data_IF_967672309867
#
_entry.id   IF_967672309867
#
_cell.length_a   1.000
_cell.length_b   1.000
_cell.length_c   1.000
_cell.angle_alpha   90.00
_cell.angle_beta   90.00
_cell.angle_gamma   90.00
#
_symmetry.space_group_name_H-M   'P 1'
#
loop_
_entity.id
_entity.type
_entity.pdbx_description
1 polymer ?
#
# COMPACT_ATOMS: atom_id res chain seq x y z
N UNK A 1 -24.54 -9.15 20.27
CA UNK A 1 -23.78 -8.78 18.68
C UNK A 1 -22.88 -9.44 17.60
N UNK A 2 -23.72 -9.44 16.71
CA UNK A 2 -23.61 -10.52 15.71
C UNK A 2 -21.92 -11.10 14.90
N UNK A 3 -21.59 -11.92 15.18
CA UNK A 3 -19.80 -12.25 15.21
C UNK A 3 -19.90 -11.96 13.85
N UNK A 4 -19.28 -10.70 13.51
CA UNK A 4 -18.90 -10.10 11.90
C UNK A 4 -18.06 -10.89 11.20
N UNK A 5 -18.54 -11.98 10.57
CA UNK A 5 -18.20 -13.43 9.58
C UNK A 5 -16.70 -12.88 9.06
N UNK A 6 -16.10 -13.53 9.28
CA UNK A 6 -14.59 -13.78 8.87
C UNK A 6 -14.99 -13.46 6.98
N UNK A 7 -14.26 -13.56 6.24
CA UNK A 7 -14.40 -13.48 4.97
C UNK A 7 -13.30 -14.56 3.75
N UNK A 8 -13.60 -15.36 4.17
CA UNK A 8 -12.25 -16.30 3.63
C UNK A 8 -12.10 -16.10 2.23
N UNK A 9 -12.73 -15.93 0.88
CA UNK A 9 -12.22 -15.01 -0.23
C UNK A 9 -11.40 -14.01 0.15
N UNK A 10 -11.28 -12.62 0.85
CA UNK A 10 -10.73 -11.61 1.12
C UNK A 10 -9.05 -12.67 1.40
N UNK A 11 -9.36 -13.38 2.42
CA UNK A 11 -8.20 -13.64 2.96
C UNK A 11 -7.70 -14.69 2.23
N UNK A 12 -8.17 -15.24 0.98
CA UNK A 12 -7.36 -16.12 0.09
C UNK A 12 -6.82 -15.19 -1.11
N UNK A 13 -7.30 -14.40 -1.30
CA UNK A 13 -6.78 -12.63 -1.93
C UNK A 13 -5.56 -12.12 -1.69
N UNK A 14 -5.65 -11.83 0.43
CA UNK A 14 -4.48 -11.74 0.22
C UNK A 14 -2.97 -12.51 0.27
N UNK A 15 -3.26 -13.79 0.77
CA UNK A 15 -2.60 -14.28 0.32
C UNK A 15 -1.78 -15.15 -0.58
N UNK A 16 -2.63 -14.75 -2.46
CA UNK A 16 -2.30 -14.45 -3.41
C UNK A 16 -1.24 -13.38 -3.84
N UNK A 17 -1.72 -12.35 -2.99
CA UNK A 17 -0.94 -10.99 -2.94
C UNK A 17 0.55 -11.44 -2.01
N UNK A 18 0.42 -11.97 -1.21
CA UNK A 18 2.12 -12.10 0.04
C UNK A 18 2.95 -12.65 -1.51
N UNK A 19 1.94 -14.20 -2.26
CA UNK A 19 2.73 -15.07 -3.30
C UNK A 19 3.15 -14.39 -4.06
N UNK A 20 2.60 -13.44 -4.36
CA UNK A 20 2.96 -12.07 -5.74
C UNK A 20 4.12 -11.38 -5.71
N UNK A 21 4.17 -10.86 -4.42
CA UNK A 21 5.18 -10.27 -3.39
C UNK A 21 6.51 -10.86 -3.79
N UNK A 22 6.37 -12.13 -3.11
CA UNK A 22 7.43 -13.02 -2.79
C UNK A 22 8.20 -13.57 -4.57
N UNK A 23 6.98 -13.52 -5.01
CA UNK A 23 7.57 -14.20 -6.31
C UNK A 23 8.23 -12.82 -6.80
N UNK A 24 8.15 -11.66 -7.03
CA UNK A 24 8.89 -10.39 -7.58
C UNK A 24 9.94 -10.52 -6.97
N UNK A 25 10.43 -11.10 -5.47
CA UNK A 25 11.73 -10.68 -5.14
C UNK A 25 12.53 -11.39 -5.64
N UNK A 26 11.89 -12.87 -6.14
CA UNK A 26 12.55 -13.93 -6.91
C UNK A 26 13.08 -13.97 -8.21
N UNK A 27 11.91 -13.44 -8.79
CA UNK A 27 11.72 -13.26 -10.33
C UNK A 27 12.46 -11.65 -10.79
N UNK A 28 13.51 -11.71 -11.76
CA UNK A 28 13.36 -10.52 -12.39
C UNK A 28 13.32 -10.97 -13.86
N UNK A 29 12.30 -11.49 -14.27
CA UNK A 29 12.46 -11.88 -15.68
C UNK A 29 11.49 -11.33 -16.79
N UNK A 30 12.28 -10.07 -17.42
CA UNK A 30 11.38 -9.10 -17.98
C UNK A 30 10.83 -9.92 -19.06
N UNK A 31 9.41 -10.19 -18.33
CA UNK A 31 8.46 -10.70 -19.13
C UNK A 31 6.97 -10.14 -19.02
N UNK A 32 6.38 -10.70 -19.71
CA UNK A 32 4.64 -10.24 -19.46
C UNK A 32 4.04 -10.97 -17.88
N UNK A 33 4.45 -11.98 -17.54
CA UNK A 33 3.71 -12.02 -16.50
C UNK A 33 4.54 -11.37 -15.37
N UNK A 34 5.92 -11.09 -14.92
CA UNK A 34 6.21 -10.37 -14.40
C UNK A 34 5.83 -8.88 -13.85
N UNK A 35 5.51 -8.24 -15.52
CA UNK A 35 5.06 -7.40 -15.40
C UNK A 35 3.73 -6.95 -14.81
N UNK A 36 2.84 -7.72 -15.31
CA UNK A 36 0.95 -7.97 -15.07
C UNK A 36 0.98 -8.18 -13.37
N UNK A 37 1.93 -9.28 -12.72
CA UNK A 37 1.95 -9.35 -11.15
C UNK A 37 2.59 -8.12 -10.55
N UNK A 38 3.61 -7.06 -11.38
CA UNK A 38 3.59 -5.86 -10.64
C UNK A 38 2.60 -5.17 -10.20
N UNK A 39 1.65 -4.76 -11.36
CA UNK A 39 0.80 -3.61 -11.63
C UNK A 39 -0.43 -4.51 -10.57
N UNK A 40 -0.74 -4.78 -9.62
CA UNK A 40 -1.47 -6.00 -8.42
C UNK A 40 -0.85 -5.97 -7.42
N UNK A 41 -0.28 -6.44 -7.14
CA UNK A 41 0.31 -6.84 -6.32
C UNK A 41 0.57 -6.18 -4.79
N UNK A 42 0.61 -5.06 -4.59
CA UNK A 42 0.54 -3.86 -3.42
C UNK A 42 -0.67 -3.73 -3.80
N UNK A 43 -1.41 -3.30 -4.29
CA UNK A 43 -2.67 -2.59 -5.10
C UNK A 43 -4.06 -3.46 -4.39
N UNK A 44 -4.05 -4.87 -4.19
CA UNK A 44 -4.84 -5.90 -3.61
C UNK A 44 -5.11 -5.71 -2.30
N UNK A 45 -4.06 -5.60 -1.40
CA UNK A 45 -3.71 -5.76 -0.17
C UNK A 45 -4.58 -4.12 0.44
N UNK A 46 -4.72 -2.97 -0.36
CA UNK A 46 -5.21 -1.58 -0.16
C UNK A 46 -6.66 -1.89 -0.68
N UNK A 47 -6.71 -2.38 -1.83
CA UNK A 47 -7.95 -3.02 -2.40
C UNK A 47 -8.96 -3.37 -0.68
N UNK A 48 -8.40 -4.51 -1.00
CA UNK A 48 -9.34 -5.23 0.29
C UNK A 48 -9.19 -4.84 1.78
N UNK A 49 -8.39 -3.72 2.26
CA UNK A 49 -8.27 -3.26 3.28
C UNK A 49 -9.65 -2.10 3.50
N UNK A 50 -9.56 -1.53 2.33
CA UNK A 50 -10.79 -0.51 2.03
C UNK A 50 -12.01 -1.61 1.94
N UNK A 51 -12.19 -2.83 1.83
CA UNK A 51 -13.51 -3.29 1.37
C UNK A 51 -13.76 -4.09 2.87
N UNK A 52 -12.70 -4.06 3.54
CA UNK A 52 -13.06 -4.65 5.04
C UNK A 52 -13.81 -3.52 5.57
N UNK A 53 -12.83 -2.22 5.79
CA UNK A 53 -13.34 -1.21 6.59
C UNK A 53 -15.00 -0.60 6.21
N UNK A 54 -15.36 -0.75 4.83
CA UNK A 54 -17.07 -0.68 4.74
C UNK A 54 -17.37 -2.00 5.53
N UNK A 55 -17.29 -2.89 4.64
CA UNK A 55 -17.98 -4.16 5.53
C UNK A 55 -17.67 -4.57 6.94
N UNK A 56 -16.93 -4.16 7.78
CA UNK A 56 -17.15 -3.57 8.93
C UNK A 56 -17.47 -2.88 9.46
N UNK A 57 -18.17 -1.65 8.81
CA UNK A 57 -18.98 -0.27 9.42
C UNK A 57 -18.09 0.30 10.48
N UNK A 58 -17.51 -0.24 11.22
CA UNK A 58 -16.91 0.11 12.67
C UNK A 58 -16.94 1.14 12.79
N UNK A 59 -16.21 2.06 11.94
CA UNK A 59 -15.09 3.82 11.24
C UNK A 59 -16.63 4.23 11.73
N UNK A 60 -18.01 4.08 11.84
CA UNK A 60 -18.50 4.90 12.21
C UNK A 60 -18.86 5.80 13.43
N UNK A 61 -18.90 4.03 14.87
CA UNK A 61 -19.40 4.88 15.95
C UNK A 61 -17.69 4.92 16.57
N UNK A 62 -16.77 4.93 15.67
CA UNK A 62 -15.37 5.05 16.57
C UNK A 62 -15.07 6.47 16.19
N UNK A 63 -14.27 6.36 17.31
CA UNK A 63 -13.63 8.08 17.44
C UNK A 63 -11.94 8.13 16.47
N UNK A 64 -11.63 9.00 16.21
CA UNK A 64 -10.35 9.35 15.54
C UNK A 64 -8.80 8.34 16.39
N UNK A 65 -9.46 9.02 17.59
CA UNK A 65 -8.44 9.11 18.30
C UNK A 65 -8.18 6.99 18.73
N UNK A 66 -9.84 6.71 18.98
CA UNK A 66 -9.73 5.13 19.13
C UNK A 66 -9.17 4.35 17.84
N UNK A 67 -9.76 4.59 16.88
CA UNK A 67 -9.23 4.24 15.55
C UNK A 67 -7.76 4.07 15.28
N UNK A 68 -7.16 5.65 15.16
CA UNK A 68 -5.54 5.89 15.29
C UNK A 68 -4.63 4.93 16.52
N UNK A 69 -5.16 4.72 17.53
CA UNK A 69 -4.64 3.82 18.49
C UNK A 69 -4.64 2.58 18.24
N UNK A 70 -5.79 1.84 17.53
CA UNK A 70 -5.73 0.55 17.19
C UNK A 70 -4.81 0.52 16.50
N UNK A 71 -4.89 1.78 15.01
CA UNK A 71 -3.97 1.08 13.48
C UNK A 71 -2.30 1.16 14.39
N UNK A 72 -2.10 2.02 15.57
CA UNK A 72 -0.90 2.21 15.84
C UNK A 72 -0.33 0.91 16.17
N UNK A 73 -1.26 0.48 17.11
CA UNK A 73 -0.96 -0.87 17.70
C UNK A 73 -0.98 -2.25 16.80
N UNK A 74 -1.81 -2.43 15.77
CA UNK A 74 -1.77 -3.49 14.62
C UNK A 74 -0.67 -2.91 13.35
N UNK A 75 -0.26 -1.77 13.12
CA UNK A 75 0.43 -1.78 11.90
C UNK A 75 2.34 -1.10 12.44
N UNK A 76 1.79 0.32 13.11
CA UNK A 76 3.17 1.17 13.63
C UNK A 76 4.58 -0.22 14.52
N UNK A 77 3.42 -0.80 15.42
CA UNK A 77 4.49 -1.69 16.37
C UNK A 77 4.98 -2.67 15.68
N UNK A 78 4.66 -3.18 14.84
CA UNK A 78 4.82 -4.32 13.92
C UNK A 78 6.58 -3.52 13.11
N UNK A 79 6.01 -2.58 12.76
CA UNK A 79 6.73 -1.62 11.93
C UNK A 79 8.21 -0.98 12.45
N UNK A 80 8.02 -0.79 13.83
CA UNK A 80 9.54 -0.28 14.47
C UNK A 80 9.83 -1.52 15.18
N UNK A 81 9.54 -2.70 15.60
CA UNK A 81 9.88 -3.86 16.18
C UNK A 81 10.92 -4.75 14.46
N UNK A 82 10.04 -4.85 13.08
CA UNK A 82 10.72 -5.18 12.72
C UNK A 82 11.78 -4.38 11.83
N UNK A 83 11.55 -3.28 12.14
CA UNK A 83 12.73 -2.68 11.63
C UNK A 83 13.93 -2.45 12.58
N UNK A 84 13.88 -2.75 13.38
CA UNK A 84 14.88 -2.76 14.92
C UNK A 84 15.95 -4.00 14.49
N UNK A 85 15.06 -5.16 14.72
CA UNK A 85 15.48 -6.28 14.00
C UNK A 85 15.79 -6.27 12.36
N UNK A 86 15.63 -5.84 11.23
CA UNK A 86 16.00 -5.98 10.54
C UNK A 86 17.39 -5.00 10.50
N UNK A 87 17.82 -3.40 11.09
CA UNK A 87 18.64 -3.13 11.04
C UNK A 87 19.81 -3.77 11.58
N UNK A 88 19.50 -4.46 12.71
CA UNK A 88 19.97 -5.64 13.54
C UNK A 88 20.67 -6.33 13.02
N UNK A 89 20.12 -7.03 11.83
CA UNK A 89 20.75 -8.37 11.42
C UNK A 89 20.88 -7.62 10.23
N UNK A 90 20.96 -6.69 9.69
CA UNK A 90 21.98 -5.69 8.54
C UNK A 90 23.07 -5.48 9.80
N UNK A 91 23.25 -5.28 10.23
CA UNK A 91 24.74 -4.54 10.95
C UNK A 91 25.24 -5.82 11.61
N UNK A 92 24.80 -7.25 11.43
CA UNK A 92 25.77 -8.09 12.65
C UNK A 92 25.82 -8.89 11.03
N UNK A 93 25.36 -8.58 10.12
CA UNK A 93 25.86 -9.39 8.39
C UNK A 93 27.14 -8.60 7.85
N UNK A 94 27.05 -7.47 8.46
CA UNK A 94 28.42 -6.58 7.54
C UNK A 94 29.64 -6.79 9.26
N UNK A 95 29.20 -6.96 9.91
CA UNK A 95 30.46 -7.50 11.21
C UNK A 95 30.82 -8.67 10.87
N UNK A 96 30.05 -9.76 10.09
CA UNK A 96 30.68 -11.12 9.72
C UNK A 96 30.99 -11.44 7.77
N UNK A 97 31.30 -9.86 7.52
CA UNK A 97 31.96 -9.43 6.01
C UNK A 97 32.89 -9.19 6.80
N UNK A 98 33.32 -8.47 7.78
CA UNK A 98 34.44 -7.68 7.93
C UNK A 98 34.44 -6.30 7.21
N UNK A 99 33.01 -5.33 6.93
CA UNK A 99 32.66 -4.29 6.15
C UNK A 99 31.55 -3.78 6.64
N UNK A 100 32.23 -2.72 7.77
CA UNK A 100 30.97 -2.30 8.57
C UNK A 100 31.26 -0.89 7.50
N UNK A 101 30.00 -0.42 7.07
CA UNK A 101 29.32 0.55 6.29
C UNK A 101 28.37 1.38 7.46
N UNK A 102 28.73 2.59 7.89
CA UNK A 102 28.33 3.23 9.15
C UNK A 102 27.17 4.06 8.48
N UNK A 103 27.31 4.72 6.75
CA UNK A 103 26.45 5.94 5.83
C UNK A 103 25.50 4.43 5.93
N UNK A 104 25.49 3.64 5.48
CA UNK A 104 24.47 2.75 5.04
C UNK A 104 23.36 2.65 6.13
N UNK A 105 23.88 2.19 7.32
CA UNK A 105 23.06 2.44 9.07
C UNK A 105 22.21 3.73 9.25
N UNK A 106 22.82 4.69 8.82
CA UNK A 106 22.52 5.94 9.23
C UNK A 106 20.86 6.06 7.90
N UNK A 107 21.32 5.55 7.01
CA UNK A 107 20.54 5.35 5.75
C UNK A 107 19.42 4.37 6.14
N UNK A 108 19.47 3.52 6.89
CA UNK A 108 18.26 2.47 7.20
C UNK A 108 17.57 3.17 8.11
N UNK A 109 18.21 3.86 9.02
CA UNK A 109 17.75 4.16 10.42
C UNK A 109 16.94 6.08 9.73
N UNK A 110 17.42 6.27 9.01
CA UNK A 110 16.58 7.48 8.40
C UNK A 110 15.21 7.45 7.67
N UNK A 111 15.64 5.93 7.07
CA UNK A 111 14.29 5.79 6.38
C UNK A 111 13.35 4.76 7.13
N UNK A 112 13.57 4.78 8.03
CA UNK A 112 13.04 4.63 9.60
C UNK A 112 12.08 5.30 9.82
N UNK A 113 13.16 5.92 10.58
CA UNK A 113 12.69 7.17 11.05
C UNK A 113 11.27 8.04 9.97
N UNK A 114 11.97 8.44 8.89
CA UNK A 114 11.03 9.14 7.46
C UNK A 114 9.47 8.16 6.97
N UNK A 115 9.13 7.16 7.54
CA UNK A 115 8.47 6.39 7.37
C UNK A 115 8.38 6.11 6.01
N UNK A 116 9.78 6.03 5.10
CA UNK A 116 9.80 5.17 3.84
C UNK A 116 9.72 3.95 4.16
N UNK A 117 10.28 3.15 5.19
CA UNK A 117 10.38 1.99 5.80
C UNK A 117 12.14 1.18 4.60
N UNK A 118 12.14 -0.05 5.08
CA UNK A 118 13.13 -0.82 4.66
C UNK A 118 12.35 -2.30 3.80
N UNK A 119 13.04 -2.64 2.97
CA UNK A 119 12.43 -3.58 2.06
C UNK A 119 10.51 -3.77 1.95
N UNK A 120 10.29 -5.01 2.68
CA UNK A 120 8.64 -4.54 2.42
C UNK A 120 7.79 -3.82 3.58
N UNK A 121 8.70 -3.25 4.50
CA UNK A 121 7.80 -2.68 5.95
C UNK A 121 7.66 -1.10 5.72
N UNK A 122 8.10 -0.55 4.33
CA UNK A 122 7.68 0.86 3.61
C UNK A 122 5.84 0.53 3.39
N UNK A 123 5.23 -0.78 3.44
CA UNK A 123 3.85 -1.36 3.12
C UNK A 123 3.10 -0.55 4.38
N UNK A 124 3.95 -1.00 5.83
CA UNK A 124 2.74 -0.46 7.20
C UNK A 124 3.02 0.58 7.50
N UNK A 125 3.67 1.33 7.66
CA UNK A 125 3.19 2.94 7.76
C UNK A 125 2.37 3.79 6.49
N UNK A 126 2.41 2.84 5.51
CA UNK A 126 1.71 4.09 4.25
C UNK A 126 0.63 3.39 4.32
N UNK A 127 -0.13 2.08 4.50
CA UNK A 127 -1.29 1.36 5.00
C UNK A 127 -1.91 2.37 6.19
N UNK A 128 -1.04 2.43 7.08
CA UNK A 128 -1.72 3.52 8.46
C UNK A 128 -1.60 5.14 8.26
N UNK A 129 -0.91 5.54 7.57
CA UNK A 129 -1.65 7.34 6.90
C UNK A 129 -2.74 7.08 6.23
N UNK A 130 -2.47 5.75 5.17
CA UNK A 130 -3.46 6.11 3.94
C UNK A 130 -5.12 5.62 4.96
N UNK A 131 -5.11 4.66 5.77
CA UNK A 131 -6.49 4.58 6.49
C UNK A 131 -6.65 5.48 7.81
N UNK A 132 -5.79 6.43 8.34
CA UNK A 132 -6.15 7.85 8.95
C UNK A 132 -6.44 8.36 8.14
N UNK A 133 -6.17 8.78 6.43
CA UNK A 133 -6.61 9.62 5.38
C UNK A 133 -8.19 9.49 5.32
N UNK A 134 -8.22 8.37 4.98
CA UNK A 134 -8.89 7.31 4.65
C UNK A 134 -10.53 8.04 5.51
N UNK A 135 -9.97 7.33 6.67
CA UNK A 135 -11.16 7.54 8.22
C UNK A 135 -11.72 9.61 7.98
N UNK A 136 -10.26 10.18 8.16
CA UNK A 136 -10.69 11.58 7.63
C UNK A 136 -11.60 11.92 6.92
N UNK A 137 -11.68 11.32 5.66
CA UNK A 137 -12.36 11.67 4.28
C UNK A 137 -14.07 11.14 4.16
N UNK A 138 -13.89 10.15 5.05
CA UNK A 138 -15.36 9.27 5.36
C UNK A 138 -16.50 10.51 6.12
N UNK A 139 -15.30 10.51 7.31
CA UNK A 139 -16.12 11.40 8.30
C UNK A 139 -16.08 12.71 8.14
N UNK A 140 -15.30 13.32 7.90
CA UNK A 140 -15.21 14.77 7.83
C UNK A 140 -15.62 15.58 6.72
N UNK A 141 -14.95 14.98 5.54
CA UNK A 141 -15.25 15.69 4.38
C UNK A 141 -16.64 15.32 3.51
N UNK A 142 -17.14 15.79 2.55
CA UNK A 142 -18.67 15.67 1.73
C UNK A 142 -18.19 14.74 0.93
N UNK A 143 -19.31 14.44 0.46
CA UNK A 143 -18.40 13.30 -0.75
C UNK A 143 -18.35 13.57 -2.07
N UNK A 144 -18.50 15.12 -2.13
CA UNK A 144 -18.37 15.26 -3.40
C UNK A 144 -16.55 15.43 -3.80
N UNK A 145 -15.50 15.25 -2.61
CA UNK A 145 -14.12 15.71 -1.77
C UNK A 145 -13.95 13.92 -2.91
N UNK A 146 -15.02 12.67 -2.65
CA UNK A 146 -14.42 11.65 -2.60
C UNK A 146 -14.27 11.51 -3.75
N UNK A 147 -15.05 11.87 -4.82
CA UNK A 147 -15.51 12.02 -6.59
C UNK A 147 -13.99 12.42 -7.13
N UNK A 148 -13.51 13.64 -6.96
CA UNK A 148 -12.67 14.56 -6.75
C UNK A 148 -10.78 13.59 -6.76
N UNK A 149 -11.18 12.89 -5.61
CA UNK A 149 -10.12 12.07 -5.21
C UNK A 149 -9.74 11.24 -6.11
N UNK A 150 -10.62 10.81 -6.66
CA UNK A 150 -11.12 9.19 -7.21
C UNK A 150 -10.31 9.62 -8.66
N UNK A 151 -9.93 11.14 -9.68
CA UNK A 151 -9.36 11.65 -10.66
C UNK A 151 -8.27 12.43 -10.36
N UNK A 152 -7.75 13.05 -9.24
CA UNK A 152 -7.23 13.84 -9.02
C UNK A 152 -5.63 13.11 -8.61
N UNK A 153 -6.11 11.89 -7.64
CA UNK A 153 -4.81 11.23 -7.04
C UNK A 153 -3.99 10.18 -8.41
N UNK A 154 -4.32 9.65 -9.55
CA UNK A 154 -4.26 9.19 -10.71
C UNK A 154 -3.45 10.02 -11.31
N UNK A 155 -4.02 11.25 -11.64
CA UNK A 155 -3.38 12.58 -12.67
C UNK A 155 -2.32 12.98 -11.61
N UNK A 156 -2.33 13.28 -10.51
CA UNK A 156 -0.84 13.13 -9.48
C UNK A 156 0.33 12.45 -9.30
N UNK A 157 -0.51 11.00 -9.21
CA UNK A 157 0.70 9.74 -9.66
C UNK A 157 1.21 9.91 -11.11
N UNK A 158 0.35 10.19 -12.36
CA UNK A 158 1.39 10.32 -13.45
C UNK A 158 2.26 11.35 -13.53
N UNK A 159 1.96 12.43 -13.04
CA UNK A 159 2.44 13.59 -13.23
C UNK A 159 3.94 13.26 -12.06
N UNK A 160 3.67 12.67 -10.92
CA UNK A 160 5.07 12.33 -9.49
C UNK A 160 5.96 11.46 -10.56
N UNK A 161 5.42 10.42 -11.48
CA UNK A 161 6.02 9.58 -12.29
C UNK A 161 7.53 10.53 -12.87
N UNK A 162 6.75 11.10 -14.07
CA UNK A 162 7.27 11.87 -14.87
C UNK A 162 8.54 12.96 -13.67
N UNK A 163 7.91 13.51 -12.68
CA UNK A 163 8.80 14.61 -11.65
C UNK A 163 9.48 14.01 -11.13
N UNK A 164 9.60 12.44 -10.15
CA UNK A 164 10.98 11.59 -10.37
C UNK A 164 11.91 11.19 -10.81
N UNK A 165 11.67 10.65 -12.22
CA UNK A 165 12.46 10.61 -13.45
C UNK A 165 13.12 11.46 -13.52
N UNK A 166 12.33 12.37 -13.92
CA UNK A 166 13.00 14.03 -14.17
C UNK A 166 14.33 14.44 -12.80
N UNK A 167 14.07 13.98 -11.65
CA UNK A 167 14.58 14.24 -10.53
C UNK A 167 15.60 13.34 -10.03
N UNK A 168 15.99 12.06 -10.81
CA UNK A 168 16.79 11.19 -11.09
C UNK A 168 17.61 11.53 -11.36
N UNK A 169 17.47 11.96 -12.68
CA UNK A 169 18.85 12.67 -13.77
C UNK A 169 19.01 13.63 -13.46
N UNK A 170 18.28 14.73 -12.30
CA UNK A 170 18.69 16.30 -12.46
C UNK A 170 19.77 16.39 -11.15
N UNK A 171 19.67 15.69 -10.22
CA UNK A 171 20.66 15.20 -8.63
C UNK A 171 21.28 14.33 -8.80
N UNK A 172 22.47 14.59 -8.15
CA UNK A 172 23.14 13.18 -7.60
C UNK A 172 23.04 12.36 -6.64
N UNK A 173 23.01 11.32 -6.91
CA UNK A 173 22.38 10.35 -5.94
C UNK A 173 22.08 10.53 -4.57
N UNK A 174 22.92 11.19 -3.70
CA UNK A 174 22.96 11.33 -2.24
C UNK A 174 21.61 12.29 -1.98
N UNK A 175 21.46 13.53 -2.67
CA UNK A 175 20.40 14.66 -2.91
C UNK A 175 19.10 13.76 -3.01
N UNK A 176 19.16 13.17 -4.36
CA UNK A 176 18.24 12.36 -4.11
C UNK A 176 17.31 11.33 -3.03
N UNK A 177 18.62 10.61 -2.89
CA UNK A 177 18.17 9.56 -1.52
C UNK A 177 17.23 10.37 -0.09
N UNK A 178 17.86 11.69 0.02
CA UNK A 178 17.65 12.56 0.67
C UNK A 178 15.95 12.95 0.72
N UNK A 179 15.86 13.63 -0.69
CA UNK A 179 14.41 13.83 -0.84
C UNK A 179 13.61 12.73 -0.99
N UNK A 180 13.86 11.79 -1.25
CA UNK A 180 13.03 10.86 -1.82
C UNK A 180 12.58 9.88 -0.58
N UNK A 181 13.50 10.05 0.71
CA UNK A 181 12.67 9.62 2.05
C UNK A 181 11.60 10.73 2.47
N UNK A 182 11.29 12.00 1.93
CA UNK A 182 10.21 12.20 2.36
C UNK A 182 8.89 12.04 0.68
N UNK A 183 9.07 12.38 -0.19
CA UNK A 183 8.03 12.10 -0.74
C UNK A 183 7.72 10.91 -1.09
N UNK A 184 8.36 10.19 -1.59
CA UNK A 184 7.68 8.56 -1.84
C UNK A 184 7.02 8.04 -0.62
N UNK A 185 6.94 8.01 0.65
CA UNK A 185 5.62 7.67 1.67
C UNK A 185 4.77 8.62 1.75
N UNK A 186 5.20 10.07 1.44
CA UNK A 186 3.26 10.63 1.22
C UNK A 186 2.39 10.17 0.05
N UNK A 187 3.52 9.98 -1.13
CA UNK A 187 3.05 9.25 -2.46
C UNK A 187 2.31 8.67 -2.54
N UNK A 188 3.09 7.31 -1.64
CA UNK A 188 2.55 6.32 -1.43
C UNK A 188 1.21 5.64 -1.02
N UNK A 189 0.72 6.60 0.00
CA UNK A 189 -0.05 7.06 0.83
C UNK A 189 -1.09 7.38 0.26
N UNK A 190 -0.73 8.75 -0.61
CA UNK A 190 -2.22 9.21 -1.32
C UNK A 190 -2.98 7.95 -2.48
N UNK A 191 -1.81 7.23 -3.13
CA UNK A 191 -2.23 6.08 -3.80
C UNK A 191 -2.54 5.01 -3.32
N UNK A 192 -2.39 4.56 -1.92
CA UNK A 192 -3.27 3.62 -1.46
C UNK A 192 -4.18 4.73 -0.88
N UNK A 193 -4.50 5.80 -0.43
CA UNK A 193 -5.78 5.79 -0.27
C UNK A 193 -6.87 6.32 -1.49
N UNK A 194 -6.36 6.01 -2.60
CA UNK A 194 -7.33 5.54 -3.95
C UNK A 194 -7.27 4.63 -3.77
N UNK A 195 -6.67 3.65 -3.88
CA UNK A 195 -6.70 2.13 -4.02
C UNK A 195 -8.15 1.93 -2.44
N UNK A 196 -7.83 2.23 -1.47
CA UNK A 196 -8.65 2.26 -0.36
C UNK A 196 -10.15 2.68 -0.68
N UNK A 197 -10.46 3.63 -1.11
CA UNK A 197 -11.78 4.41 -1.50
C UNK A 197 -12.25 3.55 -2.79
N UNK A 198 -11.71 2.62 -3.69
CA UNK A 198 -11.87 1.62 -4.36
C UNK A 198 -12.59 0.49 -4.47
N UNK A 199 -11.47 -0.07 -2.78
CA UNK A 199 -12.22 -1.05 -2.22
C UNK A 199 -13.43 -0.67 -1.19
N UNK A 200 -13.50 0.43 -1.09
CA UNK A 200 -15.01 0.71 -0.03
C UNK A 200 -16.12 0.82 -1.12
N UNK A 201 -15.74 1.37 -2.10
CA UNK A 201 -16.95 1.58 -3.22
C UNK A 201 -17.40 0.46 -3.71
N UNK A 202 -16.25 -0.85 -4.17
CA UNK A 202 -16.44 -1.98 -4.70
C UNK A 202 -17.41 -2.13 -3.55
N UNK A 203 -17.11 -2.56 -2.07
CA UNK A 203 -18.10 -3.18 -1.40
C UNK A 203 -19.20 -2.63 -1.31
N UNK A 204 -19.63 -1.38 -1.43
CA UNK A 204 -20.46 -1.13 -1.69
C UNK A 204 -21.85 -1.64 -3.01
N UNK A 205 -21.00 -1.59 -4.14
CA UNK A 205 -21.74 -2.34 -5.15
C UNK A 205 -21.71 -3.42 -5.28
N UNK A 206 -20.61 -4.16 -4.95
CA UNK A 206 -21.09 -5.81 -4.82
C UNK A 206 -21.78 -6.22 -3.61
N UNK A 207 -22.14 -5.29 -2.39
CA UNK A 207 -23.23 -5.99 -1.55
C UNK A 207 -24.46 -5.82 -2.31
N UNK A 208 -24.89 -5.18 -3.26
CA UNK A 208 -26.02 -4.81 -4.08
C UNK A 208 -26.32 -5.91 -5.37
N UNK A 209 -24.77 -6.75 -5.85
CA UNK A 209 -25.10 -7.43 -6.65
C UNK A 209 -25.28 -8.96 -5.61
N UNK A 210 -26.42 -9.56 -6.40
CA UNK A 210 -26.61 -10.77 -5.98
C UNK A 210 -26.37 -12.13 -6.65
N UNK A 211 -26.42 -11.62 -8.09
CA UNK A 211 -26.00 -13.09 -8.95
C UNK A 211 -24.15 -13.29 -8.50
N UNK A 212 -24.39 -14.33 -8.90
CA UNK A 212 -22.96 -14.71 -8.44
C UNK A 212 -22.14 -14.97 -10.12
N UNK A 213 -23.09 -15.13 -10.88
CA UNK A 213 -22.36 -14.92 -12.62
C UNK A 213 -22.12 -13.68 -12.80
N UNK A 214 -22.91 -12.67 -12.30
CA UNK A 214 -22.22 -11.44 -12.87
C UNK A 214 -21.67 -11.08 -12.11
N UNK A 215 -21.30 -11.13 -10.79
CA UNK A 215 -20.00 -10.76 -9.72
C UNK A 215 -18.91 -11.39 -10.81
N UNK A 216 -18.80 -12.97 -11.28
CA UNK A 216 -17.49 -13.76 -11.83
C UNK A 216 -17.57 -12.76 -13.21
N UNK A 217 -18.27 -12.36 -13.67
CA UNK A 217 -18.02 -11.66 -15.22
C UNK A 217 -17.21 -10.51 -14.80
N UNK A 218 -17.54 -9.83 -14.26
CA UNK A 218 -17.25 -8.53 -13.54
C UNK A 218 -15.34 -8.55 -12.90
N UNK A 219 -15.29 -9.96 -12.47
CA UNK A 219 -14.23 -9.97 -12.27
C UNK A 219 -13.40 -10.38 -13.40
N UNK A 220 -13.55 -11.33 -14.06
CA UNK A 220 -13.62 -11.45 -15.29
C UNK A 220 -12.77 -10.40 -16.62
N UNK A 221 -13.80 -9.75 -16.27
CA UNK A 221 -13.43 -8.57 -17.37
C UNK A 221 -12.47 -7.75 -16.75
N UNK A 222 -12.41 -7.36 -15.74
CA UNK A 222 -11.40 -6.73 -14.73
C UNK A 222 -9.96 -7.19 -14.95
N UNK A 223 -10.43 -9.03 -15.04
CA UNK A 223 -9.12 -9.51 -15.15
C UNK A 223 -8.31 -9.17 -16.52
N UNK A 224 -8.96 -9.32 -17.31
CA UNK A 224 -8.61 -9.38 -18.83
C UNK A 224 -8.31 -8.04 -19.51
N UNK A 225 -9.49 -7.53 -18.70
CA UNK A 225 -8.93 -5.54 -18.67
C UNK A 225 -7.34 -5.20 -18.84
N UNK A 226 -7.18 -5.56 -17.00
CA UNK A 226 -6.02 -5.74 -15.77
C UNK A 226 -4.24 -6.38 -17.36
N UNK A 227 -4.80 -7.52 -17.41
CA UNK A 227 -3.77 -8.21 -18.44
C UNK A 227 -3.18 -7.17 -19.10
N UNK A 228 -4.25 -6.19 -20.10
CA UNK A 228 -3.87 -6.30 -20.93
C UNK A 228 -3.61 -4.98 -21.09
N UNK A 229 -3.94 -3.99 -19.98
CA UNK A 229 -3.48 -2.65 -19.96
C UNK A 229 -2.14 -2.56 -19.06
N UNK A 230 -1.57 -4.05 -18.54
CA UNK A 230 -0.39 -3.99 -17.80
C UNK A 230 0.73 -4.18 -19.23
N UNK A 231 0.41 -4.74 -20.36
CA UNK A 231 1.43 -4.64 -21.26
C UNK A 231 1.85 -3.26 -22.02
N UNK A 232 1.19 -2.02 -21.62
CA UNK A 232 0.97 -0.82 -22.48
C UNK A 232 2.53 -0.27 -21.59
#
# INVERSE_FOLDING_TARGET
MDKKRRIKYIDLCKGLGILMVTWGHITKLDNPVDTWAASFKMAIFFVAAGYLIRYADSYRTQTLKGYSVKLLKSLMLPYVLFSILSIGFRFATMIMKHRIDIPAIKSYILATITLRGTFALWFLPVLFIAEILFFCLIKYLPKWVRIVILIVIPVFGIWESYFIRHLIVSVDPLTFERISFLILPISKALIALWFLEIGHIGCMLFSKVTSREIRFMIGLVFTIGNIFLSQQ
#
